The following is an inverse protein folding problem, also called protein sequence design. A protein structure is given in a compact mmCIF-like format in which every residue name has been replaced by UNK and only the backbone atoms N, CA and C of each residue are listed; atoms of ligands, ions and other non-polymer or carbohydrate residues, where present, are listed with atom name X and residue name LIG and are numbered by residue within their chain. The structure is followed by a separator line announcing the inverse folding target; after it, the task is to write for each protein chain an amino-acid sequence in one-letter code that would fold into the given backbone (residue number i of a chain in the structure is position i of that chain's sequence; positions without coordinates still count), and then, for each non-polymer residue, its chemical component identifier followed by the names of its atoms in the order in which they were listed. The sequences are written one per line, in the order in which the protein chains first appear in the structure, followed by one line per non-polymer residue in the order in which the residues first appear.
data_IF_568076719694
#
_entry.id   IF_568076719694
#
_cell.length_a   1.000
_cell.length_b   1.000
_cell.length_c   1.000
_cell.angle_alpha   90.00
_cell.angle_beta   90.00
_cell.angle_gamma   90.00
#
_symmetry.space_group_name_H-M   'P 1'
#
loop_
_entity.id
_entity.type
_entity.pdbx_description
1 polymer ?
#
# COMPACT_ATOMS: atom_id res chain seq x y z
N UNK A 1 1.92 -10.55 -22.11
CA UNK A 1 0.92 -9.40 -22.43
C UNK A 1 0.28 -9.88 -20.31
N UNK A 2 0.37 -8.71 -19.63
CA UNK A 2 -0.20 -8.65 -18.36
C UNK A 2 -1.47 -8.78 -18.54
N UNK A 3 -2.58 -9.10 -17.60
CA UNK A 3 -3.96 -9.15 -17.16
C UNK A 3 -4.64 -7.95 -17.73
N UNK A 4 -3.71 -6.75 -17.03
CA UNK A 4 -4.96 -5.51 -17.95
C UNK A 4 -5.11 -5.09 -19.38
N UNK A 5 -3.63 -6.13 -19.67
CA UNK A 5 -3.75 -5.84 -21.09
C UNK A 5 -4.69 -6.71 -21.96
N UNK A 6 -4.42 -8.08 -21.62
CA UNK A 6 -5.48 -8.56 -22.22
C UNK A 6 -7.21 -8.44 -21.74
N UNK A 7 -7.57 -7.71 -20.49
CA UNK A 7 -8.60 -6.89 -19.95
C UNK A 7 -9.33 -6.14 -20.97
N UNK A 8 -7.88 -5.44 -21.91
CA UNK A 8 -8.58 -3.87 -22.85
C UNK A 8 -8.98 -4.95 -24.48
N UNK A 9 -8.59 -5.98 -24.64
CA UNK A 9 -8.72 -6.46 -25.77
C UNK A 9 -10.08 -7.59 -25.36
N UNK A 10 -10.44 -7.81 -24.28
CA UNK A 10 -11.81 -8.47 -23.69
C UNK A 10 -12.92 -7.98 -24.51
N UNK A 11 -13.79 -8.91 -25.30
CA UNK A 11 -15.44 -8.15 -25.67
C UNK A 11 -16.54 -8.59 -25.29
N UNK A 12 -16.16 -9.86 -24.35
CA UNK A 12 -17.09 -9.98 -23.36
C UNK A 12 -16.70 -10.69 -22.32
N UNK A 13 -17.94 -10.98 -21.51
CA UNK A 13 -17.58 -11.06 -19.90
C UNK A 13 -17.04 -12.60 -19.96
N UNK A 14 -17.08 -14.09 -20.91
CA UNK A 14 -16.11 -14.63 -20.85
C UNK A 14 -14.73 -14.74 -21.17
N UNK A 15 -14.02 -13.74 -21.72
CA UNK A 15 -13.01 -13.09 -22.07
C UNK A 15 -12.72 -12.61 -20.52
N UNK A 16 -13.02 -11.78 -20.02
CA UNK A 16 -13.17 -11.32 -18.74
C UNK A 16 -12.08 -12.72 -18.07
N UNK A 17 -13.11 -13.52 -17.80
CA UNK A 17 -13.35 -14.65 -16.73
C UNK A 17 -11.64 -15.77 -17.04
N UNK A 18 -11.62 -15.64 -18.51
CA UNK A 18 -10.90 -16.19 -19.02
C UNK A 18 -9.02 -15.69 -18.73
N UNK A 19 -9.19 -14.62 -18.76
CA UNK A 19 -8.14 -13.98 -18.72
C UNK A 19 -7.59 -14.04 -17.20
N UNK A 20 -9.00 -13.70 -16.07
CA UNK A 20 -8.83 -14.14 -14.73
C UNK A 20 -8.04 -15.55 -14.34
N UNK A 21 -9.33 -16.21 -14.67
CA UNK A 21 -8.60 -17.79 -14.60
C UNK A 21 -6.66 -18.10 -14.95
N UNK A 22 -6.22 -17.81 -16.33
CA UNK A 22 -4.87 -17.98 -16.40
C UNK A 22 -3.88 -17.18 -15.54
N UNK A 23 -4.70 -15.85 -15.51
CA UNK A 23 -3.44 -14.61 -14.79
C UNK A 23 -3.22 -15.40 -13.02
N UNK A 24 -4.43 -15.87 -12.41
CA UNK A 24 -4.24 -16.36 -11.26
C UNK A 24 -3.78 -17.64 -11.02
N UNK A 25 -3.96 -18.47 -12.35
CA UNK A 25 -3.37 -19.70 -12.19
C UNK A 25 -4.70 -21.02 -11.96
N UNK A 26 -6.04 -20.52 -11.82
CA UNK A 26 -7.03 -21.17 -11.69
C UNK A 26 -7.22 -22.62 -11.67
N UNK A 27 -7.01 -23.93 -10.80
CA UNK A 27 -7.71 -25.13 -11.30
C UNK A 27 -8.83 -25.42 -10.65
N UNK A 28 -9.38 -26.90 -11.27
CA UNK A 28 -10.60 -27.36 -10.46
C UNK A 28 -11.95 -26.46 -10.63
N UNK A 29 -11.74 -25.20 -11.50
CA UNK A 29 -13.02 -24.33 -11.79
C UNK A 29 -14.09 -24.91 -12.01
N UNK A 30 -15.45 -23.99 -12.10
CA UNK A 30 -16.67 -24.05 -12.85
C UNK A 30 -16.85 -23.15 -13.47
N UNK A 31 -18.09 -22.96 -14.34
CA UNK A 31 -18.42 -21.57 -14.74
C UNK A 31 -19.60 -21.61 -14.29
N UNK A 32 -20.83 -21.31 -14.10
CA UNK A 32 -22.40 -20.87 -14.24
C UNK A 32 -23.18 -20.02 -13.69
N UNK A 33 -24.18 -20.28 -12.40
CA UNK A 33 -24.30 -19.18 -11.90
C UNK A 33 -23.49 -18.28 -11.41
N UNK A 34 -22.60 -18.45 -11.13
CA UNK A 34 -21.18 -17.97 -9.75
C UNK A 34 -20.40 -18.08 -11.43
N UNK A 35 -19.92 -17.02 -11.61
CA UNK A 35 -19.23 -16.70 -13.01
C UNK A 35 -17.60 -17.86 -12.83
N UNK A 36 -17.15 -17.55 -11.87
CA UNK A 36 -15.70 -18.53 -11.51
C UNK A 36 -15.93 -19.15 -9.74
N UNK A 37 -15.74 -20.42 -10.36
CA UNK A 37 -16.09 -20.99 -9.11
C UNK A 37 -15.41 -22.13 -8.97
N UNK A 38 -14.48 -21.74 -7.42
CA UNK A 38 -13.52 -23.01 -7.04
C UNK A 38 -13.71 -23.34 -5.49
N UNK A 39 -12.96 -24.62 -4.89
CA UNK A 39 -13.16 -24.71 -3.73
C UNK A 39 -12.77 -23.53 -2.45
N UNK A 40 -11.80 -22.63 -2.95
CA UNK A 40 -11.29 -21.88 -2.46
C UNK A 40 -12.06 -19.81 -2.04
N UNK A 41 -12.45 -20.24 -3.42
CA UNK A 41 -12.65 -18.54 -4.06
C UNK A 41 -14.06 -18.31 -5.08
N UNK A 42 -14.67 -17.87 -4.95
CA UNK A 42 -15.86 -17.64 -6.41
C UNK A 42 -15.82 -15.98 -6.24
N UNK A 43 -16.30 -16.09 -7.76
CA UNK A 43 -15.62 -14.79 -8.22
C UNK A 43 -17.42 -14.59 -8.75
N UNK A 44 -17.49 -13.09 -9.03
CA UNK A 44 -18.69 -12.17 -9.82
C UNK A 44 -17.93 -11.55 -11.22
N UNK A 45 -17.86 -11.90 -11.81
CA UNK A 45 -17.51 -11.22 -13.47
C UNK A 45 -18.70 -10.03 -13.42
N UNK A 46 -17.46 -8.80 -14.59
CA UNK A 46 -18.27 -8.04 -15.81
C UNK A 46 -17.58 -7.66 -16.38
N UNK A 47 -18.23 -7.70 -17.78
CA UNK A 47 -17.41 -7.44 -19.12
C UNK A 47 -17.01 -5.72 -19.46
N UNK A 48 -17.65 -4.56 -18.37
CA UNK A 48 -16.89 -3.33 -18.18
C UNK A 48 -17.08 -3.13 -16.57
N UNK A 49 -16.43 -2.15 -16.38
CA UNK A 49 -15.69 -0.91 -15.00
C UNK A 49 -16.99 -0.44 -14.81
N UNK A 50 -18.32 -0.34 -15.38
CA UNK A 50 -19.36 0.44 -14.98
C UNK A 50 -20.10 -0.10 -13.53
N UNK A 51 -20.24 -1.04 -13.53
CA UNK A 51 -20.55 -1.93 -12.19
C UNK A 51 -19.72 -1.30 -10.76
N UNK A 52 -20.48 -1.04 -10.04
CA UNK A 52 -19.76 -0.79 -8.79
C UNK A 52 -19.01 -2.10 -8.01
N UNK A 53 -18.10 -2.29 -7.24
CA UNK A 53 -18.09 -3.78 -6.40
C UNK A 53 -18.58 -4.15 -5.44
N UNK A 54 -19.56 -3.29 -4.92
CA UNK A 54 -20.68 -3.56 -4.03
C UNK A 54 -21.82 -3.65 -4.37
N UNK A 55 -21.91 -3.61 -5.75
CA UNK A 55 -23.55 -3.77 -6.76
C UNK A 55 -23.27 -5.59 -7.11
N UNK A 56 -21.48 -5.89 -7.39
CA UNK A 56 -21.41 -7.49 -7.40
C UNK A 56 -20.83 -8.05 -6.44
N UNK A 57 -20.49 -8.20 -5.53
CA UNK A 57 -20.49 -8.26 -3.93
C UNK A 57 -21.99 -8.75 -3.81
N UNK A 58 -22.56 -7.61 -3.88
CA UNK A 58 -24.26 -7.75 -3.86
C UNK A 58 -24.84 -9.08 -4.22
N UNK A 59 -24.95 -9.37 -5.90
CA UNK A 59 -24.77 -10.08 -6.50
C UNK A 59 -24.39 -11.40 -5.68
N UNK A 60 -22.81 -11.44 -6.03
CA UNK A 60 -22.38 -12.74 -5.03
C UNK A 60 -23.02 -13.39 -4.08
N UNK A 61 -23.16 -12.32 -2.93
CA UNK A 61 -23.43 -12.68 -1.78
C UNK A 61 -25.38 -13.50 -1.90
N UNK A 62 -25.74 -12.64 -2.90
CA UNK A 62 -27.11 -13.77 -2.84
C UNK A 62 -27.13 -15.37 -2.57
N UNK A 63 -25.79 -15.82 -3.62
CA UNK A 63 -25.56 -17.05 -4.33
C UNK A 63 -24.91 -17.87 -2.75
N UNK A 64 -24.12 -16.93 -1.72
CA UNK A 64 -23.79 -17.41 -0.68
C UNK A 64 -24.90 -17.50 0.60
N UNK A 65 -25.88 -16.91 0.02
CA UNK A 65 -27.10 -17.24 0.84
C UNK A 65 -27.57 -18.05 0.61
N UNK A 66 -27.71 -18.47 -0.64
CA UNK A 66 -28.66 -19.43 -1.23
C UNK A 66 -27.89 -20.68 -1.10
N UNK A 67 -26.52 -20.67 -1.12
CA UNK A 67 -25.49 -22.12 -1.13
C UNK A 67 -26.38 -22.36 0.54
N UNK A 68 -25.89 -21.19 1.85
CA UNK A 68 -26.26 -21.07 2.95
C UNK A 68 -28.02 -21.86 3.51
N UNK A 69 -28.73 -21.28 2.74
CA UNK A 69 -29.98 -21.88 2.95
C UNK A 69 -29.96 -23.47 2.28
N UNK A 70 -29.22 -23.63 1.47
CA UNK A 70 -29.21 -25.06 1.14
C UNK A 70 -28.74 -25.88 2.03
N UNK A 71 -27.95 -25.94 2.98
CA UNK A 71 -26.66 -26.31 3.46
C UNK A 71 -25.09 -26.40 3.07
N UNK A 72 -25.38 -25.87 1.51
CA UNK A 72 -23.99 -26.56 0.39
C UNK A 72 -22.63 -25.51 1.30
N UNK A 73 -21.51 -26.06 1.40
CA UNK A 73 -20.59 -25.24 1.80
C UNK A 73 -20.01 -24.31 0.67
N UNK A 74 -19.59 -22.86 1.47
CA UNK A 74 -19.21 -21.51 0.25
C UNK A 74 -17.56 -21.43 0.64
N UNK A 75 -16.95 -21.10 0.18
CA UNK A 75 -15.57 -21.03 -0.33
C UNK A 75 -15.25 -19.92 1.17
N UNK A 76 -13.95 -19.96 1.41
CA UNK A 76 -13.22 -19.09 2.18
C UNK A 76 -13.33 -17.69 1.67
N UNK A 77 -13.06 -17.46 0.82
CA UNK A 77 -13.01 -15.98 -0.15
C UNK A 77 -13.68 -15.77 -1.20
N UNK A 78 -13.83 -14.84 -1.47
CA UNK A 78 -15.68 -14.26 -2.66
C UNK A 78 -14.46 -13.03 -3.28
N UNK A 79 -14.24 -12.83 -4.82
CA UNK A 79 -14.00 -12.03 -4.96
C UNK A 79 -14.96 -11.23 -6.36
N UNK A 80 -15.05 -10.51 -6.85
CA UNK A 80 -15.30 -9.33 -8.22
C UNK A 80 -14.34 -8.96 -8.89
N UNK A 81 -14.36 -8.90 -9.78
CA UNK A 81 -13.93 -8.92 -11.34
C UNK A 81 -14.23 -8.18 -12.56
N UNK A 82 -13.65 -7.04 -12.83
CA UNK A 82 -14.00 -6.85 -14.13
C UNK A 82 -12.63 -6.46 -14.74
N UNK A 83 -12.82 -5.26 -16.28
CA UNK A 83 -11.73 -4.88 -17.22
C UNK A 83 -10.99 -4.01 -16.41
N UNK A 84 -11.22 -3.02 -15.20
CA UNK A 84 -10.53 -2.12 -14.53
C UNK A 84 -9.96 -2.24 -13.48
N UNK A 85 -11.18 -3.20 -12.78
CA UNK A 85 -11.03 -2.91 -11.26
C UNK A 85 -11.04 -4.76 -11.17
N UNK A 86 -10.86 -4.88 -9.41
CA UNK A 86 -11.07 -6.30 -8.51
C UNK A 86 -10.86 -6.00 -7.25
N UNK A 87 -11.63 -6.86 -6.27
CA UNK A 87 -11.47 -7.04 -5.18
C UNK A 87 -11.84 -8.28 -4.49
N UNK A 88 -11.33 -8.71 -3.11
CA UNK A 88 -11.43 -9.73 -2.78
C UNK A 88 -11.86 -9.36 -0.90
N UNK A 89 -12.40 -10.09 -0.45
CA UNK A 89 -12.56 -10.57 0.95
C UNK A 89 -12.98 -12.02 1.65
N UNK A 90 -13.32 -12.00 2.61
CA UNK A 90 -13.47 -13.09 3.37
C UNK A 90 -14.32 -13.62 3.51
N UNK A 91 -15.35 -14.59 3.21
CA UNK A 91 -16.39 -15.08 2.98
C UNK A 91 -17.01 -15.29 4.79
N UNK A 92 -15.70 -15.61 5.69
CA UNK A 92 -16.24 -15.43 7.33
C UNK A 92 -16.83 -13.97 8.00
N UNK A 93 -15.95 -13.17 7.41
CA UNK A 93 -16.22 -11.69 7.66
C UNK A 93 -18.02 -11.11 7.39
N UNK A 94 -18.04 -12.10 6.50
CA UNK A 94 -19.73 -11.60 6.29
C UNK A 94 -20.84 -12.57 6.34
N UNK A 95 -20.23 -13.44 7.00
CA UNK A 95 -21.28 -14.88 7.26
C UNK A 95 -22.12 -14.57 8.91
N UNK A 96 -21.94 -13.87 9.65
CA UNK A 96 -22.14 -13.27 11.21
C UNK A 96 -23.73 -12.33 10.72
N UNK A 97 -23.18 -10.96 9.99
CA UNK A 97 -24.12 -10.40 9.13
C UNK A 97 -25.61 -11.20 8.25
N UNK A 98 -25.03 -12.16 7.39
CA UNK A 98 -26.08 -12.85 6.78
C UNK A 98 -26.75 -14.39 7.47
N UNK A 99 -26.24 -14.39 8.85
CA UNK A 99 -26.90 -15.71 9.76
C UNK A 99 -28.17 -14.65 10.52
N UNK A 100 -27.55 -13.52 10.95
CA UNK A 100 -28.75 -12.40 12.21
C UNK A 100 -30.04 -11.56 11.23
N UNK A 101 -29.52 -11.22 9.69
CA UNK A 101 -30.32 -10.29 9.00
C UNK A 101 -31.14 -10.76 8.08
N UNK A 102 -32.18 -10.96 7.47
CA UNK A 102 -33.33 -11.10 6.66
C UNK A 102 -33.08 -10.09 5.40
N UNK A 103 -32.19 -10.41 4.55
CA UNK A 103 -31.67 -9.25 3.30
C UNK A 103 -32.91 -9.34 2.38
N UNK A 104 -33.49 -8.31 1.68
CA UNK A 104 -34.33 -7.95 0.88
C UNK A 104 -34.06 -8.39 -0.08
N UNK A 105 -33.50 -9.48 -0.88
CA UNK A 105 -33.15 -9.69 -1.96
C UNK A 105 -33.83 -9.68 -2.91
N UNK A 106 -33.51 -9.33 -3.88
CA UNK A 106 -34.57 -9.69 -5.48
C UNK A 106 -34.91 -10.84 -5.99
N UNK A 107 -35.52 -10.49 -7.12
CA UNK A 107 -36.19 -12.03 -7.89
C UNK A 107 -35.03 -12.78 -8.32
N UNK A 108 -33.83 -12.33 -8.22
CA UNK A 108 -32.61 -13.01 -8.21
C UNK A 108 -31.47 -12.21 -8.32
N UNK A 109 -30.25 -13.03 -8.09
CA UNK A 109 -29.01 -12.61 -8.04
C UNK A 109 -28.60 -10.84 -8.28
N UNK A 110 -28.48 -11.14 -9.89
CA UNK A 110 -28.63 -10.17 -11.06
C UNK A 110 -29.73 -8.65 -10.59
N UNK A 111 -30.97 -9.22 -10.13
CA UNK A 111 -31.97 -8.36 -10.43
C UNK A 111 -32.30 -7.97 -8.36
N UNK A 112 -30.84 -7.79 -7.85
CA UNK A 112 -31.28 -7.52 -6.13
C UNK A 112 -32.24 -5.71 -6.45
N UNK A 113 -32.75 -5.99 -5.03
CA UNK A 113 -32.98 -4.53 -4.63
C UNK A 113 -32.14 -3.63 -4.68
N UNK A 114 -32.94 -2.29 -4.29
CA UNK A 114 -32.35 -0.75 -3.98
C UNK A 114 -31.98 -1.15 -2.63
N UNK A 115 -33.06 -1.57 -1.95
CA UNK A 115 -32.36 -1.34 -0.16
C UNK A 115 -31.38 -2.77 -0.07
N UNK A 116 -31.53 -3.97 -0.76
CA UNK A 116 -30.33 -5.12 -0.54
C UNK A 116 -29.04 -4.40 -1.01
N UNK A 117 -28.87 -3.86 -1.93
CA UNK A 117 -27.43 -3.47 -2.20
C UNK A 117 -27.31 -2.13 -1.32
N UNK A 118 -27.72 -1.12 -0.68
CA UNK A 118 -27.81 -0.43 0.56
C UNK A 118 -27.42 -0.72 1.57
N UNK A 119 -27.69 -2.00 2.29
CA UNK A 119 -27.68 -2.68 3.10
C UNK A 119 -26.53 -3.02 3.09
N UNK A 120 -26.22 -4.02 2.08
CA UNK A 120 -24.63 -4.73 1.99
C UNK A 120 -23.61 -3.83 1.79
N UNK A 121 -24.17 -2.52 0.72
CA UNK A 121 -23.08 -1.80 0.96
C UNK A 121 -22.59 -1.33 2.27
N UNK A 122 -23.41 -0.85 2.99
CA UNK A 122 -23.14 -0.60 4.39
C UNK A 122 -22.52 -1.35 5.72
N UNK A 123 -22.61 -2.28 5.49
CA UNK A 123 -21.93 -3.25 6.10
C UNK A 123 -20.62 -4.08 5.49
N UNK A 124 -20.40 -4.60 4.07
CA UNK A 124 -19.41 -4.43 3.89
C UNK A 124 -18.22 -3.68 2.95
N UNK A 125 -18.20 -2.49 3.22
CA UNK A 125 -17.63 -1.22 3.12
C UNK A 125 -15.77 -1.90 3.43
N UNK A 126 -15.54 -1.94 4.81
CA UNK A 126 -14.43 -2.06 5.32
C UNK A 126 -14.21 -3.57 5.06
N UNK A 127 -14.48 -4.50 5.07
CA UNK A 127 -14.23 -6.11 4.27
C UNK A 127 -13.56 -6.78 3.51
N UNK A 128 -13.88 -5.86 2.29
CA UNK A 128 -13.21 -6.19 1.26
C UNK A 128 -11.61 -5.00 0.18
N UNK A 129 -10.89 -6.13 0.29
CA UNK A 129 -9.52 -4.96 -0.44
C UNK A 129 -9.90 -5.03 -2.39
N UNK A 130 -9.80 -3.54 -2.47
CA UNK A 130 -10.03 -3.28 -4.17
C UNK A 130 -8.82 -2.63 -4.95
N UNK A 131 -8.76 -3.25 -5.96
CA UNK A 131 -7.51 -2.89 -6.59
C UNK A 131 -7.72 -2.48 -8.03
N UNK A 132 -7.27 -1.31 -8.58
CA UNK A 132 -7.00 -0.66 -9.82
C UNK A 132 -5.93 -1.49 -10.47
N UNK A 133 -6.48 -2.23 -11.15
CA UNK A 133 -5.62 -3.06 -12.28
C UNK A 133 -4.75 -2.19 -13.08
N UNK A 134 -4.72 -1.52 -13.36
CA UNK A 134 -3.88 -0.48 -14.02
C UNK A 134 -2.79 0.08 -13.74
N UNK A 135 -3.25 -0.45 -12.22
CA UNK A 135 -1.77 0.41 -10.94
C UNK A 135 -1.40 -0.47 -9.70
N UNK A 136 -2.35 -1.89 -9.90
CA UNK A 136 -2.14 -2.93 -8.38
C UNK A 136 -2.27 -4.55 -9.26
N UNK A 137 -2.30 -4.98 -10.37
CA UNK A 137 -2.49 -6.30 -11.05
C UNK A 137 -1.49 -7.36 -10.28
N UNK A 138 -0.49 -6.44 -10.37
CA UNK A 138 0.79 -7.48 -9.50
C UNK A 138 -0.06 -8.29 -7.87
N UNK A 139 -0.25 -6.75 -7.16
CA UNK A 139 -0.53 -6.98 -5.91
C UNK A 139 -2.05 -7.70 -5.49
N UNK A 140 -3.19 -7.93 -6.51
CA UNK A 140 -4.18 -8.39 -6.68
C UNK A 140 -3.61 -9.63 -6.60
N UNK A 141 -3.42 -10.08 -7.96
CA UNK A 141 -2.79 -11.59 -7.92
C UNK A 141 -2.06 -12.17 -7.41
N UNK A 142 -0.98 -11.33 -6.69
CA UNK A 142 -0.44 -12.00 -5.44
C UNK A 142 -1.23 -12.11 -4.16
N UNK A 143 -2.25 -11.17 -3.88
CA UNK A 143 -3.40 -11.09 -2.97
C UNK A 143 -3.89 -12.71 -3.11
N UNK A 144 -4.59 -12.74 -4.23
CA UNK A 144 -5.34 -14.40 -4.46
C UNK A 144 -4.42 -15.26 -4.33
N UNK A 145 -4.08 -15.48 -5.05
CA UNK A 145 -2.75 -16.56 -4.78
C UNK A 145 -2.01 -16.70 -3.25
N UNK A 146 -1.88 -16.12 -2.29
CA UNK A 146 -1.51 -15.85 -0.67
C UNK A 146 -3.00 -16.62 -0.29
N UNK A 147 -3.98 -15.85 -0.27
CA UNK A 147 -5.48 -16.29 -0.05
C UNK A 147 -5.83 -17.89 -0.17
N UNK A 148 -5.50 -18.06 -1.65
CA UNK A 148 -5.67 -19.75 -1.92
C UNK A 148 -4.45 -20.65 -1.24
N UNK A 149 -3.10 -20.22 -1.16
CA UNK A 149 -2.37 -20.59 -0.45
C UNK A 149 -1.96 -21.21 1.25
N UNK A 150 -2.81 -19.96 1.80
CA UNK A 150 -2.35 -20.20 3.09
C UNK A 150 -3.66 -19.69 4.18
N UNK A 151 -4.93 -19.51 3.35
CA UNK A 151 -6.45 -19.38 3.83
C UNK A 151 -6.67 -17.66 4.43
N UNK A 152 -5.24 -16.84 3.75
CA UNK A 152 -5.16 -15.23 4.42
C UNK A 152 -5.25 -14.57 3.37
N UNK A 153 -5.87 -13.10 3.65
CA UNK A 153 -5.23 -12.07 2.50
C UNK A 153 -4.09 -11.17 3.36
N UNK A 154 -2.90 -11.67 2.56
CA UNK A 154 -1.77 -11.42 2.79
C UNK A 154 -1.68 -9.74 2.48
N UNK A 155 -0.93 -8.25 2.70
CA UNK A 155 -1.00 -7.12 2.19
C UNK A 155 0.32 -7.48 1.88
N UNK A 156 0.67 -6.61 0.49
CA UNK A 156 1.83 -6.14 0.10
C UNK A 156 3.11 -6.09 0.87
N UNK A 157 4.04 -6.54 0.70
CA UNK A 157 5.34 -5.83 1.44
C UNK A 157 5.76 -4.67 0.74
N UNK A 158 6.07 -3.43 1.30
CA UNK A 158 6.79 -2.46 0.60
C UNK A 158 8.40 -3.11 1.18
N UNK A 159 9.30 -3.34 -0.15
CA UNK A 159 10.32 -3.57 -0.35
C UNK A 159 11.44 -2.47 -0.93
N UNK A 160 12.85 -2.31 -1.23
CA UNK A 160 13.79 -1.51 -2.05
C UNK A 160 13.15 -1.66 -3.57
N UNK A 161 12.78 -3.05 -3.68
CA UNK A 161 12.47 -3.06 -5.14
C UNK A 161 11.50 -2.44 -5.33
N UNK A 162 10.32 -2.44 -4.74
CA UNK A 162 9.16 -1.74 -5.15
C UNK A 162 8.96 -0.17 -4.41
N UNK A 163 9.77 0.40 -3.88
CA UNK A 163 9.54 1.85 -3.21
C UNK A 163 9.26 2.53 -4.15
N UNK A 164 9.76 2.57 -5.60
CA UNK A 164 8.99 3.71 -6.26
C UNK A 164 8.02 3.66 -7.03
N UNK A 165 7.06 2.51 -7.01
CA UNK A 165 5.98 1.87 -7.71
C UNK A 165 5.01 1.91 -6.32
N UNK A 166 5.28 1.87 -5.23
CA UNK A 166 4.71 2.23 -3.82
C UNK A 166 4.51 3.48 -3.92
N UNK A 167 5.64 4.31 -3.91
CA UNK A 167 5.48 6.18 -3.81
C UNK A 167 4.48 6.35 -4.73
N UNK A 168 4.76 6.29 -6.20
CA UNK A 168 3.82 6.66 -7.38
C UNK A 168 2.70 6.56 -6.80
N UNK A 169 2.00 5.39 -6.39
CA UNK A 169 1.05 5.00 -6.38
C UNK A 169 0.53 5.44 -4.99
N UNK A 170 1.30 5.70 -3.76
CA UNK A 170 1.33 6.75 -2.63
C UNK A 170 0.11 8.25 -3.39
N UNK A 171 1.40 8.74 -4.24
CA UNK A 171 1.23 10.15 -4.81
C UNK A 171 -0.20 10.27 -5.16
N UNK A 172 -0.41 9.26 -6.40
CA UNK A 172 -1.83 9.34 -6.52
C UNK A 172 -2.64 9.20 -5.59
N UNK A 173 -2.72 8.09 -4.80
CA UNK A 173 -3.85 8.20 -4.10
C UNK A 173 -4.09 8.76 -2.48
N UNK A 174 -2.87 9.46 -2.20
CA UNK A 174 -2.99 9.87 -0.66
C UNK A 174 -1.88 11.54 -1.23
N UNK A 175 -0.99 11.52 -1.64
CA UNK A 175 -0.16 12.93 -1.80
C UNK A 175 -1.44 13.81 -2.40
N UNK A 176 -1.45 13.94 -3.38
CA UNK A 176 -2.59 14.68 -4.48
C UNK A 176 -3.78 15.30 -3.50
N UNK A 177 -4.07 14.38 -2.42
CA UNK A 177 -5.22 14.78 -1.51
C UNK A 177 -5.11 15.65 -0.39
N UNK A 178 -3.31 15.77 0.03
CA UNK A 178 -3.17 16.49 1.20
C UNK A 178 -2.67 17.98 0.54
N UNK A 179 -3.85 18.84 1.22
CA UNK A 179 -3.90 20.01 0.57
C UNK A 179 -2.64 21.08 0.83
N UNK A 180 -2.20 21.77 0.13
CA UNK A 180 -0.86 22.76 0.30
C UNK A 180 0.17 22.36 1.08
N UNK A 181 0.67 21.21 0.38
CA UNK A 181 2.32 20.62 0.04
C UNK A 181 2.81 20.86 -0.95
N UNK A 182 4.15 20.91 -0.77
CA UNK A 182 4.80 21.17 -2.28
C UNK A 182 5.05 19.86 -2.74
N UNK A 183 5.29 19.59 -4.01
CA UNK A 183 5.64 18.09 -4.25
C UNK A 183 7.05 17.55 -4.24
N UNK A 184 7.69 18.32 -3.73
CA UNK A 184 8.83 17.98 -3.11
C UNK A 184 8.69 17.26 -1.97
N UNK A 185 8.09 17.83 -1.38
CA UNK A 185 7.65 17.30 0.32
C UNK A 185 6.97 15.91 0.23
N UNK A 186 6.37 15.47 -0.56
CA UNK A 186 5.22 14.15 -0.93
C UNK A 186 6.34 12.61 -0.25
N UNK A 187 7.57 12.76 -0.79
CA UNK A 187 8.44 11.81 -0.10
C UNK A 187 9.13 11.48 1.50
N UNK A 188 9.44 13.08 1.75
CA UNK A 188 9.01 12.96 3.70
C UNK A 188 7.80 12.86 4.17
N UNK A 189 6.63 12.79 3.40
CA UNK A 189 5.65 12.42 3.75
C UNK A 189 5.50 10.96 4.07
N UNK A 190 5.48 10.49 3.21
CA UNK A 190 5.53 9.40 2.47
C UNK A 190 6.30 8.23 3.27
N UNK A 191 6.89 9.13 3.72
CA UNK A 191 8.20 8.24 4.62
C UNK A 191 8.31 8.01 6.49
N UNK A 192 7.07 8.95 6.43
CA UNK A 192 6.59 9.27 7.49
C UNK A 192 5.26 7.92 7.62
N UNK A 193 4.60 7.89 6.61
CA UNK A 193 3.23 7.12 6.79
C UNK A 193 3.84 6.08 6.33
N UNK A 194 4.84 5.31 6.15
CA UNK A 194 5.38 3.94 5.85
C UNK A 194 5.74 3.93 7.41
N UNK A 195 6.75 4.61 7.61
CA UNK A 195 7.61 4.16 8.85
C UNK A 195 6.54 4.34 10.03
N UNK A 196 5.39 4.39 9.96
CA UNK A 196 4.54 4.42 10.99
C UNK A 196 3.48 3.03 11.62
N UNK A 197 3.20 2.69 12.84
CA UNK A 197 2.43 1.69 13.13
C UNK A 197 0.69 1.82 12.67
N UNK A 198 0.11 2.65 11.94
CA UNK A 198 -0.60 3.35 11.77
C UNK A 198 -1.48 4.37 12.50
N UNK A 199 -0.84 4.65 13.94
CA UNK A 199 -1.43 5.46 14.46
C UNK A 199 -0.28 6.70 14.68
N UNK A 200 0.55 6.54 14.62
CA UNK A 200 2.06 7.81 15.06
C UNK A 200 3.32 6.80 14.20
N UNK A 201 3.97 7.98 13.74
CA UNK A 201 5.71 7.68 12.94
C UNK A 201 6.12 7.34 14.10
N UNK A 202 7.46 6.27 13.31
CA UNK A 202 7.46 5.27 14.46
C UNK A 202 9.17 5.38 14.56
N UNK A 203 9.95 6.94 13.64
CA UNK A 203 10.86 7.02 13.16
C UNK A 203 11.19 8.36 13.68
N UNK A 204 11.73 8.46 15.26
CA UNK A 204 12.34 10.07 15.41
C UNK A 204 12.92 11.04 14.76
N UNK A 205 13.21 10.46 13.70
CA UNK A 205 14.30 11.64 12.77
C UNK A 205 14.37 11.68 12.03
N UNK A 206 12.41 11.96 11.29
CA UNK A 206 12.57 12.63 10.21
C UNK A 206 11.47 13.15 10.49
N UNK A 207 11.51 14.93 9.77
CA UNK A 207 11.26 16.18 9.60
C UNK A 207 10.08 15.86 9.24
N UNK A 208 9.28 14.85 9.15
CA UNK A 208 8.04 14.65 8.57
C UNK A 208 7.06 13.80 9.50
N UNK A 209 5.88 13.81 10.52
CA UNK A 209 5.69 13.03 10.96
C UNK A 209 3.95 12.74 10.77
N UNK A 210 3.44 11.12 11.29
CA UNK A 210 1.91 10.55 11.04
C UNK A 210 1.54 10.78 12.38
N UNK A 211 0.60 11.87 12.36
CA UNK A 211 -0.42 12.28 13.82
C UNK A 211 -1.78 11.52 13.68
N UNK A 212 -2.31 11.67 14.42
CA UNK A 212 -3.60 11.15 15.13
C UNK A 212 -4.68 12.64 15.43
N UNK A 213 -5.48 13.19 14.54
CA UNK A 213 -6.73 14.27 15.43
C UNK A 213 -7.74 13.62 15.01
N UNK A 214 -8.74 13.05 16.40
CA UNK A 214 -10.01 12.74 15.94
C UNK A 214 -10.09 11.57 15.42
N UNK A 215 -9.15 10.51 15.63
CA UNK A 215 -9.27 9.40 15.26
C UNK A 215 -9.25 9.69 13.94
N UNK A 216 -8.30 10.50 13.26
CA UNK A 216 -7.77 10.64 11.84
C UNK A 216 -6.77 10.66 11.83
N UNK A 217 -5.47 10.24 10.60
CA UNK A 217 -4.65 10.61 10.29
C UNK A 217 -4.65 11.81 9.69
N UNK A 218 -3.54 12.60 10.03
CA UNK A 218 -2.93 14.17 9.63
C UNK A 218 -1.46 13.77 9.96
N UNK A 219 -0.67 14.28 9.11
CA UNK A 219 0.33 14.81 8.73
C UNK A 219 1.07 15.94 9.72
N UNK A 220 2.18 16.46 10.13
CA UNK A 220 2.57 17.36 10.28
C UNK A 220 4.22 17.32 9.41
N UNK A 221 4.50 18.34 8.95
CA UNK A 221 5.84 18.97 8.19
C UNK A 221 6.53 20.19 8.84
N UNK A 222 7.60 19.92 9.55
CA UNK A 222 8.40 21.34 10.02
C UNK A 222 7.47 22.12 11.13
N UNK A 223 6.25 21.33 11.40
CA UNK A 223 5.36 21.58 12.75
C UNK A 223 4.14 22.51 11.99
N UNK A 224 4.07 22.68 10.91
CA UNK A 224 2.63 21.94 9.91
C UNK A 224 1.81 21.16 9.92
N UNK A 225 1.09 21.39 10.46
CA UNK A 225 -0.62 20.34 9.92
C UNK A 225 -1.01 20.33 8.77
N UNK A 226 -1.18 19.04 7.85
CA UNK A 226 -1.84 18.98 6.85
C UNK A 226 -2.86 18.17 6.77
N UNK A 227 -3.98 17.87 6.53
CA UNK A 227 -5.45 17.59 6.54
C UNK A 227 -5.50 16.46 5.22
N UNK A 228 -5.66 15.36 5.30
CA UNK A 228 -6.19 14.56 3.97
C UNK A 228 -7.78 15.17 3.66
N UNK A 229 -7.80 15.47 2.32
CA UNK A 229 -9.00 15.99 1.30
C UNK A 229 -9.59 14.44 1.52
N UNK A 230 -9.45 13.72 1.19
CA UNK A 230 -10.08 11.94 1.27
C UNK A 230 -9.36 11.32 1.94
N UNK A 231 -10.23 10.25 2.37
CA UNK A 231 -9.85 8.99 3.54
C UNK A 231 -9.68 7.99 2.63
N UNK A 232 -10.93 8.00 1.54
CA UNK A 232 -10.97 6.56 1.06
C UNK A 232 -9.85 6.07 0.21
N UNK A 233 -9.23 6.84 -0.14
CA UNK A 233 -7.53 6.76 -0.98
C UNK A 233 -6.50 6.41 -0.16
N UNK A 234 -6.55 7.01 1.09
CA UNK A 234 -5.90 6.55 2.37
C UNK A 234 -6.18 4.92 2.71
N UNK A 235 -7.46 4.74 3.07
CA UNK A 235 -7.86 3.23 3.70
C UNK A 235 -7.87 2.51 2.20
N UNK A 236 -7.80 2.60 1.22
CA UNK A 236 -7.73 1.81 0.14
C UNK A 236 -6.10 1.20 0.11
N UNK A 237 -5.55 2.63 -0.16
CA UNK A 237 -3.82 1.83 -0.23
C UNK A 237 -3.35 1.20 0.92
N UNK A 238 -3.80 1.66 2.34
CA UNK A 238 -3.51 0.59 3.61
C UNK A 238 -4.09 -0.60 3.74
N UNK A 239 -5.59 -0.83 2.68
CA UNK A 239 -5.68 -2.10 3.08
C UNK A 239 -4.79 -3.19 2.28
N UNK A 240 -3.83 -2.27 0.97
CA UNK A 240 -3.13 -3.71 0.00
C UNK A 240 -1.95 -3.53 0.89
N UNK A 241 -1.24 -2.20 1.28
CA UNK A 241 -0.09 -2.62 1.70
C UNK A 241 0.22 -2.55 2.97
N UNK A 242 1.35 -3.33 3.52
CA UNK A 242 1.65 -3.19 4.89
C UNK A 242 2.71 -2.44 5.33
N UNK A 243 1.88 -1.88 6.58
CA UNK A 243 3.19 -1.26 7.16
C UNK A 243 3.05 -1.64 9.03
N UNK A 244 4.32 -1.23 9.39
CA UNK A 244 5.38 -0.65 8.87
C UNK A 244 6.16 -1.52 7.96
N UNK A 245 7.28 -1.35 7.26
CA UNK A 245 7.71 -1.94 6.37
C UNK A 245 9.03 -3.33 7.66
N UNK A 246 9.04 -4.89 6.89
CA UNK A 246 9.86 -5.77 7.82
C UNK A 246 11.19 -4.88 8.52
N UNK A 247 11.62 -5.28 9.45
CA UNK A 247 12.37 -4.91 10.11
C UNK A 247 14.10 -4.44 9.46
N UNK A 248 14.34 -5.82 8.47
CA UNK A 248 15.38 -6.33 7.37
C UNK A 248 15.23 -4.70 6.27
N UNK A 249 14.36 -4.48 5.85
CA UNK A 249 13.84 -3.37 4.81
C UNK A 249 14.01 -2.34 5.05
N UNK A 250 13.81 -1.92 6.43
CA UNK A 250 13.61 -0.33 7.22
C UNK A 250 15.03 0.64 6.96
N UNK A 251 16.07 -0.08 6.89
CA UNK A 251 17.62 1.15 6.88
C UNK A 251 17.58 1.13 5.05
N UNK A 252 17.78 0.15 4.52
CA UNK A 252 17.64 0.18 2.43
C UNK A 252 16.65 1.01 2.28
N UNK A 253 15.40 0.79 2.65
CA UNK A 253 14.41 2.00 2.25
C UNK A 253 14.68 3.49 2.57
N UNK A 254 15.06 3.53 3.29
CA UNK A 254 15.83 5.20 4.30
C UNK A 254 17.01 5.51 3.23
N UNK A 255 17.58 4.61 2.93
CA UNK A 255 18.99 5.23 2.06
C UNK A 255 18.30 5.27 0.89
N UNK A 256 17.28 4.95 0.25
CA UNK A 256 16.89 5.06 -1.21
C UNK A 256 15.47 6.37 -1.06
N UNK A 257 15.37 7.01 0.39
CA UNK A 257 14.52 8.04 0.41
C UNK A 257 14.69 9.05 -0.88
N UNK A 258 16.05 9.49 -1.13
CA UNK A 258 16.50 10.41 -2.23
C UNK A 258 16.05 10.06 -3.15
N UNK A 259 15.65 8.76 -3.49
CA UNK A 259 15.35 7.97 -4.91
C UNK A 259 14.69 8.33 -5.52
N UNK A 260 13.73 9.06 -4.42
CA UNK A 260 11.81 9.61 -4.88
C UNK A 260 11.53 11.00 -5.09
N UNK A 261 12.91 11.56 -5.17
CA UNK A 261 12.70 13.34 -5.15
C UNK A 261 13.74 13.00 -6.70
N UNK A 262 12.99 13.88 -7.53
CA UNK A 262 12.80 14.48 -9.14
C UNK A 262 14.27 14.12 -9.53
N UNK A 263 15.23 13.49 -10.06
CA UNK A 263 16.62 13.75 -10.95
C UNK A 263 16.96 15.33 -10.89
N UNK A 264 16.02 16.33 -11.56
CA UNK A 264 16.13 17.53 -11.76
C UNK A 264 16.37 17.97 -10.70
N UNK A 265 15.47 17.78 -9.46
CA UNK A 265 15.36 18.96 -7.95
C UNK A 265 16.92 18.16 -7.33
N UNK A 266 17.33 17.05 -7.52
CA UNK A 266 18.43 16.77 -7.17
C UNK A 266 19.76 17.09 -7.29
N UNK A 267 19.87 17.07 -8.52
CA UNK A 267 21.01 17.85 -9.27
C UNK A 267 20.97 19.56 -8.98
N UNK A 268 20.15 20.16 -8.92
CA UNK A 268 19.77 21.66 -8.82
C UNK A 268 19.70 21.67 -7.39
N UNK A 269 19.44 20.67 -5.92
CA UNK A 269 20.05 20.91 -4.77
C UNK A 269 21.21 20.23 -4.01
N UNK A 270 21.79 19.37 -5.24
CA UNK A 270 23.25 18.65 -5.07
C UNK A 270 22.74 17.87 -3.90
N UNK A 271 21.31 17.26 -4.06
CA UNK A 271 20.49 16.12 -2.90
C UNK A 271 21.67 14.71 -3.48
N UNK A 272 22.61 14.33 -3.45
CA UNK A 272 23.31 13.14 -3.53
C UNK A 272 23.41 12.65 -2.42
N UNK A 273 23.18 11.67 -1.86
CA UNK A 273 23.74 11.26 -0.50
C UNK A 273 24.56 9.90 -0.41
N UNK A 274 25.59 9.96 0.34
CA UNK A 274 26.02 8.76 0.58
C UNK A 274 25.40 7.47 1.08
N UNK A 275 25.79 6.43 0.66
CA UNK A 275 25.20 5.36 0.74
C UNK A 275 25.53 4.50 1.70
N UNK A 276 25.16 4.02 3.34
CA UNK A 276 25.89 3.84 4.16
C UNK A 276 26.75 2.74 4.28
N UNK A 277 27.05 2.10 3.22
CA UNK A 277 27.79 0.96 3.27
C UNK A 277 29.20 1.44 2.44
N UNK A 278 28.79 2.65 2.20
CA UNK A 278 30.13 3.12 1.31
C UNK A 278 30.74 4.49 2.74
N UNK A 279 29.52 4.59 3.52
CA UNK A 279 29.96 5.25 5.10
C UNK A 279 30.94 4.38 5.52
N UNK A 280 30.16 2.90 5.96
CA UNK A 280 30.92 1.88 6.44
C UNK A 280 32.67 1.76 6.08
N UNK A 281 32.57 1.90 4.81
CA UNK A 281 34.17 1.49 4.23
C UNK A 281 35.01 2.73 4.58
N UNK A 282 33.79 4.00 3.94
CA UNK A 282 34.93 5.11 4.30
C UNK A 282 35.76 5.34 6.10
N UNK A 283 34.89 5.06 6.84
CA UNK A 283 34.95 4.84 8.10
C UNK A 283 36.16 3.41 8.94
N UNK A 284 35.90 2.44 8.30
CA UNK A 284 37.13 1.20 8.28
C UNK A 284 38.43 2.02 7.69
N UNK A 285 38.29 2.93 6.48
CA UNK A 285 39.88 3.50 5.91
C UNK A 285 40.49 4.32 7.10
N UNK A 286 39.59 5.11 7.50
CA UNK A 286 39.98 5.97 8.31
C UNK A 286 39.99 5.42 9.42
N UNK A 287 39.44 4.61 10.28
CA UNK A 287 40.42 3.72 11.00
C UNK A 287 41.67 3.14 10.96
N UNK A 288 41.77 2.70 9.78
CA UNK A 288 42.98 2.20 9.46
C UNK A 288 44.28 3.28 9.14
N UNK A 289 43.46 4.08 8.71
CA UNK A 289 44.75 5.20 8.43
C UNK A 289 45.10 6.27 9.71
N UNK A 290 44.19 6.62 10.81
CA UNK A 290 44.18 7.30 11.29
C UNK A 290 44.26 6.64 13.06
N UNK A 291 43.82 5.33 13.12
CA UNK A 291 44.20 4.62 14.44
C UNK A 291 42.31 4.89 14.95
N UNK A 292 42.50 3.74 15.74
CA UNK A 292 41.10 3.88 16.06
C UNK A 292 40.33 4.62 17.10
N UNK A 293 40.99 5.80 17.46
CA UNK A 293 40.85 6.90 18.29
C UNK A 293 40.12 8.01 17.89
N UNK A 294 40.62 7.84 15.90
CA UNK A 294 40.35 9.19 15.16
C UNK A 294 38.91 9.95 15.83
N UNK A 295 38.03 9.49 15.69
CA UNK A 295 36.67 10.26 16.51
C UNK A 295 36.76 10.99 17.56
N UNK A 296 38.11 10.46 18.44
CA UNK A 296 37.99 11.28 19.90
C UNK A 296 38.29 12.09 19.49
N UNK A 297 39.91 12.51 18.86
CA UNK A 297 41.38 13.30 18.85
C UNK A 297 40.83 14.13 18.03
N UNK A 298 40.26 14.10 16.34
CA UNK A 298 39.98 14.57 15.02
C UNK A 298 38.57 15.60 15.34
N UNK A 299 38.81 16.61 15.01
CA UNK A 299 37.13 17.27 14.80
C UNK A 299 37.18 16.87 13.28
N UNK A 300 35.59 16.89 12.62
CA UNK A 300 35.12 16.64 11.55
C UNK A 300 34.54 17.94 11.63
N UNK A 301 34.79 18.53 10.06
CA UNK A 301 33.66 19.73 9.13
C UNK A 301 33.05 18.98 8.19
N UNK A 302 31.73 18.82 8.05
CA UNK A 302 31.10 18.41 6.60
C UNK A 302 30.84 19.84 6.01
N UNK A 303 30.92 20.23 4.96
CA UNK A 303 30.40 21.44 4.21
C UNK A 303 29.16 21.58 4.05
N UNK A 304 28.64 19.71 3.61
CA UNK A 304 27.76 19.72 2.88
C UNK A 304 27.17 18.35 3.30
N UNK A 305 26.35 18.49 4.77
CA UNK A 305 26.62 16.84 5.22
C UNK A 305 24.86 16.93 4.70
N UNK A 306 24.38 17.65 3.85
CA UNK A 306 22.84 16.97 3.61
C UNK A 306 22.03 16.52 4.67
N UNK A 307 21.27 14.95 4.67
CA UNK A 307 20.81 14.71 5.95
C UNK A 307 21.78 13.87 6.73
N UNK A 308 22.91 14.18 7.19
CA UNK A 308 24.13 13.73 7.63
C UNK A 308 24.37 12.00 8.07
N UNK A 309 24.16 11.45 6.73
CA UNK A 309 24.70 10.01 6.34
C UNK A 309 26.00 9.72 6.69
N UNK A 310 27.00 10.86 6.45
CA UNK A 310 28.66 10.33 6.68
C UNK A 310 28.63 10.59 8.39
N UNK A 311 27.85 11.33 9.43
CA UNK A 311 27.78 11.74 10.88
C UNK A 311 27.18 10.73 11.48
N UNK A 312 26.35 10.08 10.76
CA UNK A 312 25.02 8.81 11.94
C UNK A 312 26.11 7.57 12.40
N UNK A 313 27.40 7.30 12.10
CA UNK A 313 28.36 6.46 13.10
C UNK A 313 29.08 6.85 13.30
N UNK A 314 29.35 8.37 13.56
CA UNK A 314 30.28 9.07 14.64
C UNK A 314 29.92 8.46 16.20
N UNK A 315 30.89 8.19 16.45
CA UNK A 315 30.77 7.98 17.98
C UNK A 315 30.70 9.00 19.36
N UNK A 316 31.32 10.02 18.34
CA UNK A 316 31.17 11.64 19.53
C UNK A 316 30.65 12.70 18.63
N UNK A 317 29.68 13.18 19.04
CA UNK A 317 29.29 14.15 18.31
C UNK A 317 29.25 15.66 18.47
N UNK A 318 30.04 15.41 19.71
CA UNK A 318 30.91 16.82 19.86
C UNK A 318 31.85 17.44 18.95
N UNK A 319 32.72 16.00 18.30
CA UNK A 319 33.56 16.67 17.30
C UNK A 319 33.11 16.74 16.18
N UNK A 320 31.79 16.59 15.35
CA UNK A 320 31.25 17.25 14.11
C UNK A 320 30.51 18.31 14.28
N UNK A 321 31.20 19.01 13.04
CA UNK A 321 30.37 20.24 12.72
C UNK A 321 30.23 19.98 11.29
N UNK A 322 28.66 20.45 11.25
CA UNK A 322 27.94 20.13 9.77
C UNK A 322 27.21 21.46 9.49
N UNK A 323 26.95 21.54 7.89
CA UNK A 323 26.60 22.90 7.37
C UNK A 323 26.12 22.15 6.01
N UNK A 324 24.69 22.81 5.95
CA UNK A 324 23.44 22.00 4.49
C UNK A 324 22.90 23.82 4.01
N UNK A 325 23.09 23.17 3.10
CA UNK A 325 21.79 24.85 2.50
C UNK A 325 20.29 24.31 2.60
N UNK A 326 19.98 23.20 2.79
CA UNK A 326 19.00 22.88 3.37
C UNK A 326 18.46 22.70 4.87
N UNK A 327 17.08 23.63 5.49
CA UNK A 327 17.27 23.95 6.64
C UNK A 327 15.86 22.73 6.90
N UNK A 328 15.41 21.65 6.16
CA UNK A 328 14.80 20.78 6.42
C UNK A 328 15.69 19.60 6.64
N UNK A 329 16.95 19.03 6.27
CA UNK A 329 17.84 18.27 6.66
C UNK A 329 18.12 18.25 8.02
N UNK A 330 18.44 19.13 8.94
CA UNK A 330 18.92 18.81 10.16
C UNK A 330 17.98 18.48 11.25
N UNK A 331 18.24 17.66 12.12
CA UNK A 331 17.29 17.46 13.20
C UNK A 331 17.91 18.22 14.33
N UNK A 332 17.59 18.53 15.23
CA UNK A 332 17.41 19.65 16.01
C UNK A 332 18.22 18.99 17.44
N UNK A 333 19.87 19.85 17.28
CA UNK A 333 20.52 19.06 17.82
C UNK A 333 20.24 18.98 19.20
N UNK A 334 19.68 18.10 20.40
CA UNK A 334 19.48 18.08 21.97
C UNK A 334 20.55 17.94 22.53
#
# INVERSE_FOLDING_TARGET
MSLFEQLKQAKSEEDVKDAYIKALGLKGYSKGLIDIQTKEIWFEAKDTGRTSSYAMFTQLLHYVQVALNKGEAVPPFLGVIDTEKAAIMKTSDVLPFLAKKTVKWGKSASQYTPEALAEISAHIGTYFVAFKLSTHEEEFIEAVKSAIKTGDIIRAQITPNNLKQVFDKWVAMIGLEIKGVAVDDYALLFFADIMSDGTISTHKNLPAELLHRNDEPVFSLNGHIYELGSREGYRRFWAIYHRPPKAEYRDYLLERRDSLIPIDERAFKGAFYTPLAVVDKAYDLLNETLGSNWQQEYIIWDMCCGVGNLEVKHSNPRNIFMSTLDQTGIPPIS
#
